data_IF_965047284788
#
_entry.id   IF_965047284788
#
_cell.length_a   1.000
_cell.length_b   1.000
_cell.length_c   1.000
_cell.angle_alpha   90.00
_cell.angle_beta   90.00
_cell.angle_gamma   90.00
#
_symmetry.space_group_name_H-M   'P 1'
#
loop_
_entity.id
_entity.type
_entity.pdbx_description
1 polymer ?
#
# COMPACT_ATOMS: atom_id res chain seq x y z
N UNK A 1 -0.68 -9.92 1.16
CA UNK A 1 -1.10 -9.01 2.27
C UNK A 1 -2.72 -8.76 1.85
N UNK A 2 -3.64 -9.80 2.26
CA UNK A 2 -5.20 -9.45 1.87
C UNK A 2 -5.94 -9.56 3.02
N UNK A 3 -5.80 -11.00 3.65
CA UNK A 3 -6.23 -11.02 4.89
C UNK A 3 -5.83 -10.72 6.19
N UNK A 4 -4.57 -10.60 5.65
CA UNK A 4 -3.63 -9.82 6.91
C UNK A 4 -3.97 -8.31 7.07
N UNK A 5 -4.07 -7.68 5.60
CA UNK A 5 -4.38 -6.31 5.37
C UNK A 5 -6.08 -5.38 5.88
N UNK A 6 -6.74 -6.62 6.17
CA UNK A 6 -8.52 -6.35 6.69
C UNK A 6 -8.08 -6.62 8.20
N UNK A 7 -7.56 -7.47 8.56
CA UNK A 7 -7.07 -7.87 10.03
C UNK A 7 -6.47 -6.32 10.56
N UNK A 8 -5.25 -6.32 10.08
CA UNK A 8 -4.15 -5.15 10.32
C UNK A 8 -5.52 -3.59 10.62
N UNK A 9 -5.71 -3.52 9.73
CA UNK A 9 -6.29 -2.49 8.98
C UNK A 9 -7.73 -2.13 10.60
N UNK A 10 -8.52 -3.32 10.81
CA UNK A 10 -9.72 -2.94 12.02
C UNK A 10 -8.29 -3.01 13.11
N UNK A 11 -7.58 -3.87 13.71
CA UNK A 11 -6.83 -3.57 15.22
C UNK A 11 -6.46 -2.32 15.17
N UNK A 12 -6.01 -1.23 14.14
CA UNK A 12 -5.24 0.03 14.16
C UNK A 12 -5.79 1.21 13.86
N UNK A 13 -7.12 0.95 13.85
CA UNK A 13 -8.18 1.72 13.63
C UNK A 13 -8.16 2.43 12.19
N UNK A 14 -7.80 1.61 11.30
CA UNK A 14 -7.95 1.88 10.32
C UNK A 14 -9.01 1.92 9.15
N UNK A 15 -10.06 2.42 8.53
CA UNK A 15 -11.22 1.61 7.74
C UNK A 15 -10.78 0.12 6.79
N UNK A 16 -11.53 -0.84 7.19
CA UNK A 16 -10.83 -2.06 6.57
C UNK A 16 -11.36 -1.97 4.81
N UNK A 17 -12.24 -0.85 4.46
CA UNK A 17 -12.95 -0.83 3.20
C UNK A 17 -11.79 -0.25 2.47
N UNK A 18 -10.83 0.24 2.96
CA UNK A 18 -9.73 1.03 2.01
C UNK A 18 -9.08 -0.74 1.41
N UNK A 19 -9.17 -1.44 2.31
CA UNK A 19 -8.11 -2.80 1.92
C UNK A 19 -9.03 -3.29 0.60
N UNK A 20 -10.05 -3.72 0.93
CA UNK A 20 -11.37 -4.16 -0.30
C UNK A 20 -11.17 -3.40 -1.64
N UNK A 21 -11.22 -1.82 -1.53
CA UNK A 21 -11.47 -1.00 -2.63
C UNK A 21 -10.24 -1.22 -3.46
N UNK A 22 -9.01 -1.37 -2.53
CA UNK A 22 -7.46 -1.46 -3.81
C UNK A 22 -7.37 -2.96 -3.96
N UNK A 23 -7.91 -3.65 -3.54
CA UNK A 23 -8.00 -5.34 -4.40
C UNK A 23 -8.67 -5.26 -5.09
N UNK A 24 -10.26 -4.82 -5.10
CA UNK A 24 -10.63 -4.75 -6.48
C UNK A 24 -10.73 -3.79 -7.49
N UNK A 25 -9.92 -2.64 -7.36
CA UNK A 25 -8.94 -2.16 -8.65
C UNK A 25 -7.83 -2.42 -8.50
N UNK A 26 -7.57 -4.07 -8.58
CA UNK A 26 -6.50 -4.94 -8.65
C UNK A 26 -5.19 -5.03 -8.17
N UNK A 27 -5.13 -4.38 -7.28
CA UNK A 27 -4.01 -4.92 -6.01
C UNK A 27 -3.23 -6.06 -6.03
N UNK A 28 -2.26 -6.91 -6.00
CA UNK A 28 -1.93 -7.98 -5.56
C UNK A 28 -2.15 -8.10 -3.85
N UNK A 29 -2.01 -7.31 -3.07
CA UNK A 29 -2.08 -6.97 -1.68
C UNK A 29 -2.10 -5.70 -1.51
N UNK A 30 -2.87 -4.75 -0.28
CA UNK A 30 -2.41 -4.34 0.43
C UNK A 30 -2.93 -4.31 1.84
N UNK A 31 -1.98 -3.24 2.96
CA UNK A 31 -1.79 -3.06 4.19
C UNK A 31 -2.33 -1.71 4.74
N UNK A 32 -2.32 -1.94 5.86
CA UNK A 32 -1.60 -0.89 6.82
C UNK A 32 -0.27 -0.72 6.65
N UNK A 33 0.93 -0.17 6.71
CA UNK A 33 2.27 -0.20 6.56
C UNK A 33 3.00 -0.07 7.90
N UNK A 34 3.78 -0.52 8.41
CA UNK A 34 3.67 -0.76 9.88
C UNK A 34 3.12 -0.59 10.77
N UNK A 35 2.83 0.36 11.68
CA UNK A 35 1.62 1.08 12.85
C UNK A 35 0.78 2.23 12.10
N UNK A 36 0.91 2.12 11.03
CA UNK A 36 0.17 3.29 10.43
C UNK A 36 0.57 5.11 10.21
N UNK A 37 0.21 6.07 9.84
CA UNK A 37 -0.96 5.78 8.99
C UNK A 37 -0.88 5.30 7.68
N UNK A 38 0.34 5.32 7.12
CA UNK A 38 0.23 4.91 5.84
C UNK A 38 -0.23 3.64 5.60
N UNK A 39 -0.70 3.68 4.32
CA UNK A 39 -1.52 2.37 3.79
C UNK A 39 -0.20 2.59 2.53
N UNK A 40 0.27 0.85 2.02
CA UNK A 40 0.61 0.16 1.40
C UNK A 40 0.08 -0.78 0.00
N UNK A 41 0.01 -0.75 -1.10
CA UNK A 41 -0.30 -1.26 -1.59
C UNK A 41 0.76 -2.21 -2.97
N UNK A 42 0.30 -3.40 -3.39
CA UNK A 42 1.34 -3.85 -4.44
C UNK A 42 0.50 -3.71 -5.54
N UNK A 43 0.90 -3.87 -6.63
CA UNK A 43 0.37 -3.80 -8.19
C UNK A 43 1.24 -4.01 -8.69
N UNK A 44 0.53 -4.44 -10.07
CA UNK A 44 1.00 -4.28 -11.61
C UNK A 44 1.05 -3.26 -12.19
N UNK A 45 2.26 -2.34 -13.04
CA UNK A 45 2.07 -1.20 -13.70
C UNK A 45 1.10 -0.75 -14.66
N UNK A 46 0.35 -1.63 -14.75
CA UNK A 46 -0.91 -1.81 -15.38
C UNK A 46 -2.33 -0.95 -14.91
N UNK A 47 -1.70 -1.39 -13.27
CA UNK A 47 -3.20 -0.83 -12.29
C UNK A 47 -2.49 -0.07 -12.00
N UNK A 48 -1.92 0.65 -12.01
CA UNK A 48 -0.99 2.20 -11.19
C UNK A 48 -2.09 2.86 -11.01
N UNK A 49 -2.50 3.66 -12.11
CA UNK A 49 -3.54 4.25 -12.44
C UNK A 49 -5.18 4.49 -11.14
N UNK A 50 -5.19 3.29 -11.42
CA UNK A 50 -6.85 2.89 -11.01
C UNK A 50 -6.30 2.99 -9.23
N UNK A 51 -4.92 2.32 -8.77
CA UNK A 51 -4.74 2.46 -7.49
C UNK A 51 -4.39 3.62 -7.16
N UNK A 52 -4.33 4.68 -7.66
CA UNK A 52 -3.45 5.88 -7.69
C UNK A 52 -5.18 6.82 -7.07
N UNK A 53 -5.99 6.45 -7.76
CA UNK A 53 -7.43 6.89 -7.69
C UNK A 53 -8.06 6.62 -6.44
N UNK A 54 -7.81 5.86 -5.80
CA UNK A 54 -8.40 5.17 -4.56
C UNK A 54 -7.60 5.67 -3.76
N UNK A 55 -6.02 5.73 -3.59
CA UNK A 55 -5.73 6.83 -3.00
C UNK A 55 -5.88 8.36 -2.75
N UNK A 56 -6.11 8.86 -4.10
CA UNK A 56 -6.33 10.13 -4.11
C UNK A 56 -7.91 10.57 -3.15
N UNK A 57 -8.36 9.63 -2.87
CA UNK A 57 -9.59 9.77 -2.16
C UNK A 57 -9.78 10.37 -0.84
N UNK A 58 -8.08 10.01 -0.14
CA UNK A 58 -7.08 10.16 1.25
C UNK A 58 -6.67 11.23 1.47
N UNK A 59 -6.73 11.82 2.95
CA UNK A 59 -5.09 13.13 2.74
C UNK A 59 -3.77 12.22 2.85
N UNK A 60 -3.37 13.26 2.26
CA UNK A 60 -1.76 12.84 2.18
C UNK A 60 -0.96 12.64 1.08
N UNK A 61 -0.12 12.17 0.60
CA UNK A 61 0.49 12.00 -0.77
C UNK A 61 0.94 10.49 -1.01
N UNK A 62 0.99 10.08 -2.26
CA UNK A 62 1.19 9.08 -2.60
C UNK A 62 2.60 9.00 -3.27
N UNK A 63 3.30 8.32 -2.97
CA UNK A 63 4.58 7.58 -3.70
C UNK A 63 4.60 6.21 -4.39
N UNK A 64 5.32 6.22 -5.62
CA UNK A 64 5.18 5.27 -6.29
C UNK A 64 6.53 4.81 -5.71
N UNK A 65 7.29 3.29 -5.02
CA UNK A 65 8.56 2.94 -5.57
C UNK A 65 8.33 1.28 -6.31
N UNK A 66 9.62 0.80 -6.76
CA UNK A 66 9.72 -0.68 -7.05
C UNK A 66 10.65 -0.82 -6.19
N UNK A 67 9.98 -2.03 -5.69
CA UNK A 67 10.86 -3.48 -5.01
C UNK A 67 12.32 -3.42 -5.71
N UNK A 68 13.73 -3.11 -4.44
CA UNK A 68 14.52 -3.47 -5.19
C UNK A 68 15.41 -5.06 -4.77
N UNK A 69 14.73 -5.04 -4.11
CA UNK A 69 15.27 -6.52 -2.93
C UNK A 69 17.24 -6.33 -2.87
N UNK A 70 17.25 -5.01 -2.39
CA UNK A 70 18.65 -4.72 -1.68
C UNK A 70 18.42 -4.24 -0.49
N UNK A 71 19.56 -5.03 -0.06
CA UNK A 71 19.93 -4.42 1.80
C UNK A 71 20.95 -3.73 1.41
N UNK A 72 20.54 -2.49 2.56
CA UNK A 72 21.71 -1.10 2.69
C UNK A 72 22.91 -1.98 2.65
N UNK A 73 23.60 -0.60 1.76
CA UNK A 73 25.16 -0.80 1.39
C UNK A 73 25.66 1.08 1.59
N UNK A 74 26.81 0.94 1.94
CA UNK A 74 27.55 2.02 1.72
C UNK A 74 28.77 2.69 0.94
N UNK A 75 28.77 3.50 0.46
CA UNK A 75 29.04 4.09 -0.89
C UNK A 75 30.33 4.92 0.09
N UNK A 76 31.48 4.46 -0.74
CA UNK A 76 32.92 5.47 -0.37
C UNK A 76 32.76 6.65 -0.96
N UNK A 77 33.18 7.40 -0.63
CA UNK A 77 33.26 9.34 -0.81
C UNK A 77 34.54 9.57 -1.84
#
# INVERSE_FOLDING_TARGET
MILNGFATSALLNSDPKIISKLVEKGALGASVSGNGPSIAAVAKNNNLTDIKKVFSTLEGTTTISKINNKKAEVHEL
#
